data_IF_539219537742
#
_entry.id   IF_539219537742
#
_cell.length_a   1.000
_cell.length_b   1.000
_cell.length_c   1.000
_cell.angle_alpha   90.00
_cell.angle_beta   90.00
_cell.angle_gamma   90.00
#
_symmetry.space_group_name_H-M   'P 1'
#
loop_
_entity.id
_entity.type
_entity.pdbx_description
1 polymer ?
#
# COMPACT_ATOMS: atom_id res chain seq x y z
N UNK A 1 -1.06 9.83 3.97
CA UNK A 1 -2.00 8.69 4.70
C UNK A 1 -1.14 7.61 5.06
N UNK A 2 -1.16 7.32 6.21
CA UNK A 2 -0.45 6.91 7.38
C UNK A 2 0.04 5.19 7.07
N UNK A 3 1.07 5.28 6.70
CA UNK A 3 1.71 3.55 6.40
C UNK A 3 1.01 1.93 7.60
N UNK A 4 1.05 3.15 8.50
CA UNK A 4 -0.01 1.75 9.43
C UNK A 4 -1.31 1.95 8.54
N UNK A 5 -2.03 2.40 7.91
CA UNK A 5 -3.22 2.18 6.83
C UNK A 5 -3.22 1.14 5.96
N UNK A 6 -1.98 1.65 5.26
CA UNK A 6 -1.43 0.45 3.94
C UNK A 6 -1.06 -0.42 4.31
N UNK A 7 -0.27 -0.93 5.66
CA UNK A 7 0.01 -2.46 6.01
C UNK A 7 -0.94 -3.18 6.78
N UNK A 8 -1.55 -2.40 7.75
CA UNK A 8 -2.30 -3.15 8.15
C UNK A 8 -4.28 -2.93 8.64
N UNK A 9 -4.80 -2.50 7.45
CA UNK A 9 -5.76 -1.93 7.24
C UNK A 9 -6.08 -1.10 8.68
N UNK A 10 -7.82 -0.47 8.83
CA UNK A 10 -8.08 0.36 9.98
C UNK A 10 -8.42 -0.58 10.84
N UNK A 11 -7.43 -1.16 11.88
CA UNK A 11 -7.60 -1.63 13.00
C UNK A 11 -7.26 -0.70 13.62
N UNK A 12 -8.03 0.24 14.47
CA UNK A 12 -7.87 0.47 15.69
C UNK A 12 -7.78 0.09 16.57
N UNK A 13 -7.54 -0.22 16.90
CA UNK A 13 -8.02 -1.30 18.15
C UNK A 13 -6.47 -1.51 19.05
N UNK A 14 -6.68 -0.42 20.64
CA UNK A 14 -5.93 -0.68 21.47
C UNK A 14 -4.28 -1.56 21.58
N UNK A 15 -3.34 -0.05 21.26
CA UNK A 15 -2.07 -1.09 21.60
C UNK A 15 -1.71 -1.11 22.81
N UNK A 16 -1.93 -2.77 23.43
CA UNK A 16 -2.10 -3.67 24.38
C UNK A 16 -0.63 -3.70 24.30
N UNK A 17 0.71 -3.23 24.82
CA UNK A 17 1.67 -4.02 25.24
C UNK A 17 1.71 -5.52 25.68
N UNK A 18 1.59 -6.79 25.12
CA UNK A 18 1.67 -8.03 25.19
C UNK A 18 3.24 -8.08 25.29
N UNK A 19 4.17 -8.28 26.53
CA UNK A 19 5.22 -8.78 26.12
C UNK A 19 5.59 -10.08 25.51
N UNK A 20 6.65 -10.54 24.88
CA UNK A 20 6.86 -11.54 23.75
C UNK A 20 6.32 -12.75 24.30
N UNK A 21 5.68 -13.07 24.21
CA UNK A 21 5.56 -15.13 24.92
C UNK A 21 6.31 -15.64 23.98
N UNK A 22 7.68 -16.62 24.38
CA UNK A 22 8.70 -16.76 23.65
C UNK A 22 8.15 -18.05 22.16
N UNK A 23 7.15 -17.79 21.61
CA UNK A 23 6.51 -18.91 20.56
C UNK A 23 5.76 -17.84 19.72
N UNK A 24 5.98 -16.71 19.49
CA UNK A 24 4.62 -16.05 18.92
C UNK A 24 5.75 -15.58 17.46
N UNK A 25 4.80 -15.82 16.17
CA UNK A 25 5.44 -15.67 14.75
C UNK A 25 6.15 -13.94 15.47
N UNK A 26 5.70 -12.74 15.84
CA UNK A 26 6.12 -12.01 15.56
C UNK A 26 7.61 -11.87 15.85
N UNK A 27 8.37 -12.60 17.01
CA UNK A 27 9.20 -12.97 17.54
C UNK A 27 10.16 -13.54 16.41
N UNK A 28 9.45 -13.81 15.44
CA UNK A 28 10.48 -14.38 14.53
C UNK A 28 10.53 -12.95 13.19
N UNK A 29 9.80 -12.13 13.34
CA UNK A 29 10.16 -11.21 12.11
C UNK A 29 11.08 -10.25 12.69
N UNK A 30 12.03 -9.68 11.31
CA UNK A 30 12.73 -8.57 12.19
C UNK A 30 12.83 -7.31 12.39
N UNK A 31 11.63 -7.14 12.52
CA UNK A 31 10.84 -5.89 12.66
C UNK A 31 10.90 -5.34 14.31
N UNK A 32 11.40 -4.29 14.89
CA UNK A 32 11.05 -4.01 15.99
C UNK A 32 10.30 -3.06 16.78
N UNK A 33 9.87 -1.87 15.79
CA UNK A 33 8.81 -1.26 15.69
C UNK A 33 8.50 -0.58 14.49
N UNK A 34 7.65 0.20 13.85
CA UNK A 34 6.64 1.28 13.41
C UNK A 34 6.45 2.22 13.68
N UNK A 35 7.27 3.59 13.52
CA UNK A 35 6.78 4.79 13.62
C UNK A 35 7.03 5.30 12.57
N UNK A 36 5.77 6.46 12.38
CA UNK A 36 5.70 7.38 11.20
C UNK A 36 6.10 6.96 9.90
N UNK A 37 5.45 5.66 9.38
CA UNK A 37 5.88 4.77 8.43
C UNK A 37 7.55 4.68 8.25
N UNK A 38 8.11 4.64 9.37
CA UNK A 38 9.64 3.60 9.21
C UNK A 38 9.79 2.45 9.92
N UNK A 39 9.44 1.51 9.31
CA UNK A 39 10.35 0.90 10.11
C UNK A 39 11.57 0.59 10.65
N UNK A 40 11.45 -0.14 11.88
CA UNK A 40 12.92 -0.05 12.77
C UNK A 40 12.97 -1.37 13.18
N UNK A 41 14.31 -1.83 12.33
CA UNK A 41 14.47 -3.52 12.77
C UNK A 41 15.33 -3.74 13.74
N UNK A 42 15.19 -4.94 14.38
CA UNK A 42 16.05 -5.32 14.92
C UNK A 42 17.44 -5.07 15.48
N UNK A 43 18.31 -5.37 14.55
CA UNK A 43 19.79 -4.90 14.17
C UNK A 43 19.55 -3.44 14.00
N UNK A 44 18.62 -2.83 14.36
CA UNK A 44 19.29 -1.59 14.04
C UNK A 44 18.96 -0.67 12.71
N UNK A 45 18.53 -1.01 11.98
CA UNK A 45 18.49 -0.47 10.45
C UNK A 45 16.83 0.46 10.22
N UNK A 46 17.06 1.56 9.51
CA UNK A 46 15.66 1.97 9.52
C UNK A 46 15.11 1.43 7.56
N UNK A 47 14.15 1.15 8.15
CA UNK A 47 13.55 1.13 6.05
C UNK A 47 12.07 1.82 6.15
N UNK A 48 12.48 2.62 5.00
CA UNK A 48 10.98 3.41 4.74
C UNK A 48 10.22 2.15 3.72
N UNK A 49 8.83 2.55 3.61
CA UNK A 49 8.22 1.98 2.84
C UNK A 49 6.85 2.36 2.20
N UNK A 50 6.82 2.60 0.69
CA UNK A 50 5.69 3.35 0.28
C UNK A 50 5.14 2.34 -0.96
N UNK A 51 4.25 2.52 -1.10
CA UNK A 51 3.45 2.16 -2.00
C UNK A 51 3.39 3.44 -3.15
N UNK A 52 3.38 2.38 -4.48
CA UNK A 52 3.70 3.35 -5.93
C UNK A 52 2.08 2.33 -6.49
N UNK A 53 1.35 3.74 -7.04
CA UNK A 53 0.57 3.58 -7.71
C UNK A 53 0.78 3.31 -8.87
N UNK A 54 0.11 1.76 -9.91
CA UNK A 54 0.52 1.84 -11.09
C UNK A 54 -0.36 2.74 -11.96
N UNK A 55 0.12 3.41 -13.46
CA UNK A 55 -0.05 3.74 -14.14
C UNK A 55 0.08 3.35 -15.16
N UNK A 56 -1.25 3.11 -16.31
CA UNK A 56 -0.94 2.65 -18.18
C UNK A 56 -0.16 3.57 -18.42
N UNK A 57 1.40 3.61 -18.74
CA UNK A 57 2.19 4.16 -19.59
C UNK A 57 1.96 4.25 -21.06
N UNK A 58 1.22 2.85 -21.77
CA UNK A 58 1.47 2.80 -22.98
C UNK A 58 0.01 3.71 -23.33
N UNK A 59 -0.72 4.17 -22.34
CA UNK A 59 -1.76 5.09 -23.05
C UNK A 59 -1.61 6.06 -23.03
N UNK A 60 -0.41 6.29 -22.30
CA UNK A 60 0.28 7.98 -22.29
C UNK A 60 0.62 8.63 -24.02
N UNK A 61 0.04 9.28 -23.93
CA UNK A 61 0.78 10.16 -25.41
C UNK A 61 2.38 10.26 -25.26
N UNK A 62 2.79 11.09 -26.50
CA UNK A 62 4.52 10.57 -26.81
C UNK A 62 5.47 11.97 -26.03
N UNK A 63 4.71 12.93 -25.50
CA UNK A 63 4.95 13.78 -24.67
C UNK A 63 5.06 13.33 -22.81
N UNK A 64 3.92 12.92 -22.63
CA UNK A 64 3.67 12.91 -21.25
C UNK A 64 4.78 11.14 -20.75
N UNK A 65 4.64 10.45 -21.96
CA UNK A 65 5.65 9.16 -21.90
C UNK A 65 7.41 9.72 -21.61
N UNK A 66 7.72 10.77 -22.18
CA UNK A 66 9.06 11.51 -22.04
C UNK A 66 9.26 12.22 -20.52
N UNK A 67 8.55 12.84 -20.57
CA UNK A 67 8.23 13.42 -18.82
C UNK A 67 8.63 12.09 -17.86
N UNK A 68 7.72 11.14 -17.79
CA UNK A 68 7.10 10.06 -17.33
C UNK A 68 9.19 9.26 -17.30
N UNK A 69 9.29 9.16 -18.14
CA UNK A 69 10.83 8.77 -18.08
C UNK A 69 11.94 9.50 -17.57
N UNK A 70 11.65 10.81 -17.86
CA UNK A 70 12.75 11.64 -16.95
C UNK A 70 12.77 12.22 -15.93
N UNK A 71 11.07 12.29 -15.40
CA UNK A 71 11.08 12.02 -14.15
C UNK A 71 11.64 10.85 -12.81
N UNK A 72 11.67 9.65 -13.69
CA UNK A 72 12.47 8.50 -13.08
C UNK A 72 13.48 8.29 -12.95
N UNK A 73 14.14 8.52 -14.10
CA UNK A 73 15.53 8.96 -14.48
C UNK A 73 15.98 10.05 -13.21
N UNK A 74 15.84 11.11 -12.84
CA UNK A 74 15.97 12.12 -12.03
C UNK A 74 16.06 11.36 -10.96
N UNK A 75 14.89 10.75 -10.53
CA UNK A 75 14.28 9.91 -8.96
C UNK A 75 15.64 8.83 -9.09
N UNK A 76 15.99 8.05 -9.88
CA UNK A 76 16.89 6.98 -9.68
C UNK A 76 18.45 7.60 -9.46
N UNK A 77 18.67 9.15 -10.16
CA UNK A 77 20.12 9.67 -9.36
C UNK A 77 19.80 10.00 -8.04
N UNK A 78 19.05 10.06 -7.24
CA UNK A 78 19.27 10.74 -5.82
C UNK A 78 18.63 9.56 -4.98
N UNK A 79 18.16 7.92 -5.78
CA UNK A 79 17.40 7.11 -4.96
C UNK A 79 18.69 6.16 -4.07
N UNK A 80 18.27 5.70 -2.75
CA UNK A 80 19.22 5.08 -2.17
C UNK A 80 19.96 3.94 -2.72
N UNK A 81 21.33 3.52 -2.76
CA UNK A 81 21.64 2.12 -3.21
C UNK A 81 21.06 1.07 -2.72
N UNK A 82 20.43 0.82 -2.02
CA UNK A 82 18.97 -0.19 -1.36
C UNK A 82 18.22 -0.16 -1.48
N UNK A 83 17.93 -0.26 -2.83
CA UNK A 83 16.29 0.02 -2.96
C UNK A 83 15.89 -1.50 -3.50
N UNK A 84 14.58 -1.60 -2.68
CA UNK A 84 14.01 -2.84 -3.19
C UNK A 84 12.39 -2.08 -4.02
N UNK A 85 12.20 -3.43 -4.99
CA UNK A 85 11.02 -2.91 -5.59
C UNK A 85 9.90 -4.12 -5.11
N UNK A 86 9.01 -4.01 -4.80
CA UNK A 86 8.05 -5.14 -4.15
C UNK A 86 6.86 -5.54 -5.08
N UNK A 87 6.29 -6.32 -5.77
CA UNK A 87 4.92 -6.99 -6.11
C UNK A 87 4.45 -7.63 -5.48
N UNK A 88 3.21 -7.25 -4.75
CA UNK A 88 2.56 -8.29 -4.16
C UNK A 88 1.02 -8.46 -4.26
N UNK A 89 0.92 -9.70 -4.81
CA UNK A 89 -0.80 -10.37 -4.94
C UNK A 89 -1.46 -10.55 -4.12
N UNK A 90 -2.39 -9.99 -3.68
CA UNK A 90 -3.07 -10.54 -2.76
C UNK A 90 -4.83 -10.54 -3.14
N UNK A 91 -6.34 -11.47 -2.47
CA UNK A 91 -6.97 -11.70 -2.72
C UNK A 91 -7.78 -9.62 -2.34
N UNK A 92 -8.63 -9.52 -3.82
CA UNK A 92 -9.16 -8.74 -3.86
C UNK A 92 -10.01 -8.53 -2.09
N UNK A 93 -10.41 -7.47 -1.68
CA UNK A 93 -11.04 -7.04 -1.09
C UNK A 93 -12.15 -6.73 -1.29
N UNK A 94 -13.80 -7.18 -1.34
CA UNK A 94 -15.02 -6.50 -1.78
C UNK A 94 -15.87 -5.91 -0.91
N UNK A 95 -15.15 -6.23 0.31
CA UNK A 95 -16.55 -6.59 1.40
C UNK A 95 -17.04 -4.76 1.96
N UNK A 96 -16.16 -3.71 1.66
CA UNK A 96 -16.42 -2.14 2.10
C UNK A 96 -17.43 -1.93 0.56
N UNK A 97 -17.41 -2.44 -0.58
CA UNK A 97 -17.62 -2.46 -2.06
C UNK A 97 -19.06 -3.22 -1.88
N UNK A 98 -19.33 -4.01 -1.40
CA UNK A 98 -20.46 -4.90 -0.98
C UNK A 98 -21.67 -4.21 -0.31
N UNK A 99 -20.90 -3.68 1.10
CA UNK A 99 -21.86 -2.81 2.05
C UNK A 99 -22.04 -2.07 1.53
N UNK A 100 -21.60 -0.96 0.54
CA UNK A 100 -22.30 0.24 0.29
C UNK A 100 -22.90 0.04 -1.08
N UNK A 101 -22.73 -1.11 -1.63
CA UNK A 101 -23.71 -1.33 -2.83
C UNK A 101 -25.05 -1.75 -1.93
N UNK A 102 -25.34 -2.57 -0.93
CA UNK A 102 -26.27 -2.65 -0.19
C UNK A 102 -27.02 -2.17 0.15
N UNK A 103 -26.38 -0.71 0.58
CA UNK A 103 -26.80 0.65 1.13
C UNK A 103 -27.65 1.00 0.21
N UNK A 104 -27.12 1.36 -1.03
CA UNK A 104 -27.79 1.40 -2.42
C UNK A 104 -29.13 0.62 -2.57
N UNK A 105 -29.30 -0.45 -2.38
CA UNK A 105 -29.94 -1.22 -2.87
C UNK A 105 -31.16 -1.66 -1.72
N UNK A 106 -30.86 -0.47 -0.34
CA UNK A 106 -32.02 -0.56 0.72
C UNK A 106 -32.54 0.96 0.45
N UNK A 107 -31.95 1.48 0.01
CA UNK A 107 -32.80 2.93 -0.32
C UNK A 107 -33.40 3.30 -1.58
N UNK A 108 -33.14 2.34 -2.79
CA UNK A 108 -33.21 2.11 -4.28
C UNK A 108 -35.14 2.16 -4.14
N UNK A 109 -36.17 2.77 -4.91
CA UNK A 109 -37.33 2.73 -4.94
C UNK A 109 -37.86 1.63 -5.55
N UNK A 110 -37.52 1.68 -6.86
CA UNK A 110 -37.60 0.28 -7.94
C UNK A 110 -36.84 -0.68 -7.90
N UNK A 111 -38.23 -1.70 -8.03
CA UNK A 111 -37.59 -3.33 -7.69
C UNK A 111 -36.83 -3.67 -8.87
N UNK A 112 -36.95 -3.47 -10.30
CA UNK A 112 -35.97 -3.59 -11.28
C UNK A 112 -34.42 -2.84 -10.64
N UNK A 113 -34.34 -2.12 -10.45
CA UNK A 113 -33.02 -1.26 -10.13
C UNK A 113 -32.63 -2.03 -9.23
N UNK A 114 -33.42 -1.99 -7.93
CA UNK A 114 -32.83 -2.95 -6.95
C UNK A 114 -32.18 -4.60 -7.28
N UNK A 115 -33.16 -5.22 -8.41
CA UNK A 115 -32.71 -6.72 -9.06
C UNK A 115 -31.23 -6.60 -9.67
N UNK A 116 -31.26 -5.62 -10.45
CA UNK A 116 -29.81 -5.31 -10.90
C UNK A 116 -28.56 -4.89 -10.13
N UNK A 117 -28.72 -3.86 -8.93
CA UNK A 117 -28.23 -4.00 -8.07
C UNK A 117 -27.60 -5.28 -7.15
N UNK A 118 -28.41 -6.09 -7.17
CA UNK A 118 -28.56 -7.28 -6.02
C UNK A 118 -27.68 -8.25 -7.28
N UNK A 119 -27.71 -8.91 -8.91
CA UNK A 119 -26.94 -9.25 -9.71
C UNK A 119 -25.57 -8.80 -9.28
N UNK A 120 -25.32 -7.58 -9.51
CA UNK A 120 -24.24 -6.79 -9.54
C UNK A 120 -23.25 -7.52 -7.91
N UNK A 121 -23.77 -7.57 -6.79
CA UNK A 121 -23.60 -8.03 -5.79
C UNK A 121 -23.06 -9.29 -5.98
N UNK A 122 -23.63 -10.44 -6.55
CA UNK A 122 -23.69 -11.32 -6.89
C UNK A 122 -22.22 -11.87 -7.87
N UNK A 123 -22.23 -11.21 -8.69
CA UNK A 123 -20.67 -11.18 -9.72
C UNK A 123 -19.92 -10.77 -9.21
N UNK A 124 -20.05 -9.61 -8.14
CA UNK A 124 -18.74 -9.52 -7.60
C UNK A 124 -18.04 -10.55 -6.50
N UNK A 125 -19.64 -10.84 -6.20
CA UNK A 125 -18.84 -11.97 -5.37
C UNK A 125 -18.27 -13.38 -5.82
N UNK A 126 -19.23 -13.91 -6.95
CA UNK A 126 -17.89 -14.61 -7.49
C UNK A 126 -16.61 -14.51 -8.30
N UNK A 127 -16.71 -13.81 -8.51
CA UNK A 127 -15.56 -12.89 -8.79
C UNK A 127 -13.89 -13.45 -7.85
N UNK A 128 -14.62 -12.64 -6.98
CA UNK A 128 -13.61 -13.08 -5.40
C UNK A 128 -13.47 -14.31 -5.59
N UNK A 129 -14.73 -15.21 -5.10
CA UNK A 129 -15.06 -16.91 -5.07
C UNK A 129 -13.82 -17.78 -6.23
N UNK A 130 -14.02 -17.03 -7.32
CA UNK A 130 -13.00 -17.54 -8.63
C UNK A 130 -11.51 -17.03 -8.60
N UNK A 131 -10.88 -16.19 -7.37
CA UNK A 131 -9.78 -15.98 -7.04
C UNK A 131 -9.27 -14.83 -7.64
N UNK A 132 -9.60 -14.00 -7.69
CA UNK A 132 -9.51 -12.33 -8.28
C UNK A 132 -8.56 -11.67 -7.29
N UNK A 133 -7.60 -11.61 -8.10
CA UNK A 133 -6.26 -11.11 -7.08
C UNK A 133 -6.12 -9.65 -7.58
N UNK A 134 -5.56 -8.54 -6.70
CA UNK A 134 -5.26 -7.39 -7.14
C UNK A 134 -3.54 -7.11 -6.78
N UNK A 135 -3.07 -6.38 -8.06
CA UNK A 135 -1.34 -6.03 -7.68
C UNK A 135 -1.01 -4.90 -6.97
N UNK A 136 -0.53 -5.01 -5.89
CA UNK A 136 -0.15 -3.61 -5.51
C UNK A 136 1.76 -3.38 -5.52
N UNK A 137 1.80 -2.65 -5.69
CA UNK A 137 3.34 -2.35 -6.06
C UNK A 137 4.26 -1.19 -5.22
N UNK A 138 5.20 -1.55 -4.00
CA UNK A 138 5.41 -0.82 -3.44
C UNK A 138 7.55 -0.98 -3.27
N UNK A 139 7.86 0.72 -2.63
CA UNK A 139 9.72 0.34 -3.11
C UNK A 139 9.51 0.81 -1.89
N UNK A 140 10.56 -0.30 -0.89
CA UNK A 140 10.80 0.07 0.56
C UNK A 140 12.88 0.19 -0.32
N UNK A 141 13.43 1.28 0.98
CA UNK A 141 14.58 1.57 0.59
C UNK A 141 15.35 1.57 2.42
N UNK A 142 16.41 0.94 2.49
CA UNK A 142 17.02 0.97 3.36
C UNK A 142 17.79 2.61 3.75
N UNK A 143 17.24 2.87 5.14
CA UNK A 143 18.27 4.24 5.17
C UNK A 143 19.49 4.06 6.12
N UNK A 144 20.54 4.69 5.48
CA UNK A 144 21.83 4.34 5.95
C UNK A 144 22.36 5.62 7.14
N UNK A 145 23.23 5.15 8.12
CA UNK A 145 23.34 6.34 9.31
C UNK A 145 24.30 7.80 8.54
N UNK A 146 24.91 7.19 7.30
CA UNK A 146 25.70 8.25 6.18
C UNK A 146 24.36 9.00 5.33
N UNK A 147 23.68 8.94 5.80
CA UNK A 147 22.10 9.93 4.79
C UNK A 147 21.96 11.00 5.60
N UNK A 148 22.97 11.75 6.32
CA UNK A 148 22.23 12.88 7.22
C UNK A 148 21.84 13.07 8.25
N UNK A 149 21.17 13.98 9.22
CA UNK A 149 20.77 14.49 10.49
C UNK A 149 19.58 14.05 10.78
N UNK A 150 18.87 13.66 10.14
CA UNK A 150 17.35 13.30 10.25
C UNK A 150 17.11 12.52 9.31
N UNK A 151 16.86 10.78 9.30
CA UNK A 151 16.07 9.71 8.69
C UNK A 151 14.60 9.89 7.84
N UNK A 152 14.15 10.82 8.95
CA UNK A 152 12.47 11.20 8.45
C UNK A 152 12.67 12.37 7.18
N UNK A 153 13.32 13.56 7.45
CA UNK A 153 13.20 14.42 6.66
C UNK A 153 13.59 13.99 5.01
N UNK A 154 14.63 12.71 5.43
CA UNK A 154 14.93 12.81 3.54
C UNK A 154 13.88 11.47 3.43
N UNK A 155 13.33 10.54 3.88
CA UNK A 155 12.21 9.74 3.31
C UNK A 155 11.07 10.40 2.78
N UNK A 156 11.20 11.81 3.47
CA UNK A 156 10.04 12.66 3.39
C UNK A 156 10.32 13.27 1.56
N UNK A 157 11.47 13.71 1.87
CA UNK A 157 12.06 14.09 0.64
C UNK A 157 12.16 12.96 -0.49
N UNK A 158 12.49 12.26 -0.51
CA UNK A 158 12.44 11.06 -1.84
C UNK A 158 10.85 10.67 -2.04
N UNK A 159 9.96 10.53 -0.90
CA UNK A 159 8.82 10.97 -1.02
C UNK A 159 8.33 11.29 -1.81
N UNK A 160 8.59 12.68 -1.63
CA UNK A 160 8.09 13.90 -2.32
C UNK A 160 8.28 14.14 -3.42
N UNK A 161 9.08 14.23 -4.06
CA UNK A 161 10.04 14.13 -5.47
C UNK A 161 9.69 12.86 -6.54
N UNK A 162 8.80 11.47 -5.70
CA UNK A 162 8.29 10.40 -6.05
C UNK A 162 6.72 11.00 -6.53
N UNK A 163 6.02 12.24 -6.08
CA UNK A 163 5.24 12.47 -6.25
C UNK A 163 4.61 13.52 -7.52
N UNK A 164 5.75 13.84 -7.93
CA UNK A 164 5.61 15.52 -8.69
C UNK A 164 5.96 14.37 -10.29
#
# INVERSE_FOLDING_TARGET
>A
MNVKEIIFGDQAGAAQSLAPADNDLQGCLPIADIDQGVIRTRDGRLVGLFEVLPMNFFLQNAEERERIVSCFAAWLRIAPSSIQFLCLSQPVDVEQYIRRMQGYMDAEPDPKCRECIADNIRQVRSMVQDGAFTTRFFVAYQYGADMGPSPYTELYRVAATAKG
#
